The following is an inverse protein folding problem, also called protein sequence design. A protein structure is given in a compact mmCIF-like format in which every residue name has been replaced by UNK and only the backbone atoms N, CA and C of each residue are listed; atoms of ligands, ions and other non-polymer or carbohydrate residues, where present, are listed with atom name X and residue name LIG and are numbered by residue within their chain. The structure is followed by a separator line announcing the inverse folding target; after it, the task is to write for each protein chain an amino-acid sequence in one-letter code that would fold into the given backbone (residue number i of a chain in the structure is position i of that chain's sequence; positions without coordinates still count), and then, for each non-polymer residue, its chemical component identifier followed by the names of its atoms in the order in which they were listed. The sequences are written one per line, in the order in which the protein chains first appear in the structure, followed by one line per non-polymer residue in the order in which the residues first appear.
data_IF_091989340793
#
_entry.id   IF_091989340793
#
_cell.length_a   1.000
_cell.length_b   1.000
_cell.length_c   1.000
_cell.angle_alpha   90.00
_cell.angle_beta   90.00
_cell.angle_gamma   90.00
#
_symmetry.space_group_name_H-M   'P 1'
#
loop_
_entity.id
_entity.type
_entity.pdbx_description
1 polymer ?
#
# COMPACT_ATOMS: atom_id res chain seq x y z
N UNK A 1 0.48 19.03 13.83
CA UNK A 1 -0.32 20.34 14.74
C UNK A 1 -1.89 19.84 15.55
N UNK A 2 -2.96 20.05 13.90
CA UNK A 2 -3.72 19.45 14.35
C UNK A 2 -4.51 18.46 14.90
N UNK A 3 -3.53 16.94 14.55
CA UNK A 3 -3.81 15.72 15.66
C UNK A 3 -3.92 15.82 16.79
N UNK A 4 -2.95 16.50 17.69
CA UNK A 4 -2.32 16.50 18.88
C UNK A 4 -3.13 16.93 19.79
N UNK A 5 -4.10 17.79 19.00
CA UNK A 5 -5.03 18.68 19.82
C UNK A 5 -6.29 17.67 19.99
N UNK A 6 -7.00 17.00 19.01
CA UNK A 6 -8.21 16.35 19.51
C UNK A 6 -7.54 14.49 20.39
N UNK A 7 -6.70 14.23 19.68
CA UNK A 7 -6.03 12.99 20.50
C UNK A 7 -5.85 13.35 21.91
N UNK A 8 -5.46 14.54 22.61
CA UNK A 8 -4.56 15.47 24.29
C UNK A 8 -7.02 15.23 24.48
N UNK A 9 -7.93 15.32 24.09
CA UNK A 9 -8.93 15.14 24.32
C UNK A 9 -9.88 13.75 23.92
N UNK A 10 -8.81 12.89 23.68
CA UNK A 10 -10.03 11.63 23.39
C UNK A 10 -10.75 11.26 22.33
N UNK A 11 -10.64 12.41 21.60
CA UNK A 11 -11.65 12.44 20.45
C UNK A 11 -10.87 11.78 18.58
N UNK A 12 -11.81 11.45 18.20
CA UNK A 12 -10.93 10.44 16.57
C UNK A 12 -10.09 11.86 16.13
N UNK A 13 -9.22 11.17 15.13
CA UNK A 13 -8.38 12.23 14.75
C UNK A 13 -8.28 11.52 13.26
N UNK A 14 -8.49 12.81 12.34
CA UNK A 14 -8.87 12.10 10.55
C UNK A 14 -7.54 12.53 10.09
N UNK A 15 -7.03 11.38 8.93
CA UNK A 15 -5.60 11.29 8.88
C UNK A 15 -5.78 11.38 7.24
N UNK A 16 -4.58 12.31 6.90
CA UNK A 16 -4.66 12.92 5.26
C UNK A 16 -4.34 11.63 4.09
N UNK A 17 -5.19 11.19 3.50
CA UNK A 17 -4.71 10.61 2.46
C UNK A 17 -5.58 11.17 1.22
N UNK A 18 -4.57 11.97 -0.08
CA UNK A 18 -5.21 12.88 -0.58
C UNK A 18 -5.19 11.53 -1.85
N UNK A 19 -5.91 11.59 -3.49
CA UNK A 19 -6.07 11.13 -4.62
C UNK A 19 -4.91 11.78 -4.91
N UNK A 20 -3.36 11.23 -5.03
CA UNK A 20 -2.18 11.83 -5.81
C UNK A 20 -1.14 10.90 -6.84
N UNK A 21 -0.75 11.54 -7.55
CA UNK A 21 -0.08 10.95 -8.67
C UNK A 21 -0.89 10.11 -9.67
N UNK A 22 -2.23 10.13 -9.82
CA UNK A 22 -3.10 9.34 -10.71
C UNK A 22 -2.16 9.48 -12.68
N UNK A 23 -2.99 11.41 -11.90
CA UNK A 23 -2.54 12.13 -13.27
C UNK A 23 -1.99 13.77 -13.07
N UNK A 24 -1.49 14.39 -13.62
CA UNK A 24 -0.87 15.84 -13.50
C UNK A 24 0.45 15.53 -12.74
N UNK A 25 0.95 16.39 -12.11
CA UNK A 25 2.56 17.13 -11.86
C UNK A 25 3.12 15.99 -10.69
N UNK A 26 4.43 16.07 -10.59
CA UNK A 26 5.01 14.81 -9.70
C UNK A 26 5.28 15.64 -8.45
N UNK A 27 5.34 17.08 -8.35
CA UNK A 27 5.32 17.66 -7.25
C UNK A 27 3.96 17.23 -6.52
N UNK A 28 3.23 16.82 -6.84
CA UNK A 28 1.60 15.84 -5.46
C UNK A 28 1.99 15.09 -5.06
N UNK A 29 2.86 14.13 -5.92
CA UNK A 29 3.32 12.72 -4.83
C UNK A 29 4.95 13.21 -3.81
N UNK A 30 5.77 14.13 -4.17
CA UNK A 30 6.13 14.91 -3.49
C UNK A 30 5.99 15.13 -2.05
N UNK A 31 4.56 15.62 -2.12
CA UNK A 31 3.87 16.63 -1.27
C UNK A 31 3.08 15.30 -0.39
N UNK A 32 2.61 14.54 -1.15
CA UNK A 32 1.89 13.19 -0.59
C UNK A 32 2.77 12.46 0.15
N UNK A 33 4.18 12.07 -0.22
CA UNK A 33 5.04 11.97 0.50
C UNK A 33 5.62 12.62 2.00
N UNK A 34 5.55 13.48 2.08
CA UNK A 34 6.31 14.19 3.07
C UNK A 34 4.87 14.67 4.14
N UNK A 35 3.69 14.22 3.08
CA UNK A 35 2.64 15.31 4.55
C UNK A 35 1.75 14.68 4.84
N UNK A 36 1.33 13.41 4.08
CA UNK A 36 0.43 12.04 3.91
C UNK A 36 0.58 10.98 4.97
N UNK A 37 -0.41 10.64 5.36
CA UNK A 37 -0.35 8.79 5.54
C UNK A 37 -0.28 7.43 4.58
N UNK A 38 -1.57 7.99 3.78
CA UNK A 38 -1.08 7.13 2.64
C UNK A 38 -1.49 7.77 1.72
N UNK A 39 -1.32 7.28 0.15
CA UNK A 39 -1.98 8.26 -0.99
C UNK A 39 -3.16 7.02 -2.09
N UNK A 40 -3.52 7.81 -3.09
CA UNK A 40 -4.51 6.99 -3.60
C UNK A 40 -4.01 7.07 -5.21
N UNK A 41 -4.35 6.18 -5.74
CA UNK A 41 -3.83 5.89 -7.48
C UNK A 41 -2.04 6.10 -7.23
N UNK A 42 -1.33 6.98 -7.20
CA UNK A 42 0.18 6.63 -7.12
C UNK A 42 0.94 6.24 -8.85
N UNK A 43 0.20 5.92 -9.87
CA UNK A 43 0.35 5.98 -11.21
C UNK A 43 1.57 6.38 -11.50
N UNK A 44 2.08 8.32 -11.31
CA UNK A 44 3.12 8.68 -12.66
C UNK A 44 4.76 8.04 -11.15
N UNK A 45 4.13 7.25 -9.93
CA UNK A 45 5.79 6.82 -9.61
C UNK A 45 6.51 5.94 -10.43
N UNK A 46 5.85 5.94 -11.30
CA UNK A 46 6.56 4.81 -12.35
C UNK A 46 7.68 5.19 -12.97
N UNK A 47 7.40 6.88 -12.92
CA UNK A 47 8.51 7.65 -13.46
C UNK A 47 9.63 8.50 -13.10
N UNK A 48 9.32 8.12 -11.61
CA UNK A 48 10.28 8.90 -10.87
C UNK A 48 10.63 7.63 -9.77
N UNK A 49 12.05 6.90 -10.35
CA UNK A 49 12.69 5.90 -9.36
C UNK A 49 12.87 5.66 -8.27
N UNK A 50 13.49 7.00 -7.87
CA UNK A 50 13.88 8.02 -6.34
C UNK A 50 13.00 7.53 -5.57
N UNK A 51 12.02 8.20 -6.06
CA UNK A 51 10.51 8.94 -5.22
C UNK A 51 10.12 7.69 -5.03
N UNK A 52 9.85 6.69 -5.69
CA UNK A 52 9.26 5.38 -5.57
C UNK A 52 10.24 4.67 -4.39
N UNK A 53 11.54 4.60 -4.52
CA UNK A 53 12.30 4.24 -3.69
C UNK A 53 11.95 4.16 -2.29
N UNK A 54 11.80 5.94 -2.63
CA UNK A 54 11.51 6.29 -1.18
C UNK A 54 10.21 5.84 -0.42
N UNK A 55 9.04 5.83 -1.55
CA UNK A 55 7.66 5.04 -0.66
C UNK A 55 8.05 3.91 -0.90
N UNK A 56 8.67 2.97 -1.14
CA UNK A 56 9.51 1.74 -0.29
C UNK A 56 9.64 1.27 0.96
N UNK A 57 10.81 3.01 0.82
CA UNK A 57 11.17 2.68 2.47
C UNK A 57 10.86 2.84 3.28
N UNK A 58 9.73 4.02 3.31
CA UNK A 58 8.97 4.28 4.11
C UNK A 58 7.52 3.79 4.57
N UNK A 59 7.44 2.81 3.77
CA UNK A 59 6.78 1.80 3.64
C UNK A 59 4.97 2.25 3.52
N UNK A 60 5.08 3.57 2.51
CA UNK A 60 3.62 4.57 2.75
C UNK A 60 2.90 3.67 1.82
N UNK A 61 1.48 4.01 2.18
CA UNK A 61 0.69 3.32 1.66
C UNK A 61 -0.07 3.63 0.05
N UNK A 62 -0.33 2.92 -0.82
CA UNK A 62 -0.78 3.02 -1.86
C UNK A 62 -1.83 2.44 -2.30
N UNK A 63 -3.08 3.06 -2.12
CA UNK A 63 -4.07 2.17 -2.67
C UNK A 63 -5.00 2.20 -4.18
N UNK A 64 -4.63 1.18 -5.36
CA UNK A 64 -4.64 1.59 -6.21
C UNK A 64 -6.20 0.89 -6.64
N UNK A 65 -6.56 1.34 -8.14
CA UNK A 65 -7.81 1.17 -8.90
C UNK A 65 -7.55 0.86 -10.18
N UNK A 66 -6.52 -0.14 -10.68
CA UNK A 66 -6.43 -0.95 -11.75
C UNK A 66 -7.60 -0.73 -12.93
N UNK A 67 -9.10 -0.77 -12.36
CA UNK A 67 -9.23 -1.27 -13.31
C UNK A 67 -10.47 0.55 -14.11
N UNK A 68 -10.76 1.54 -13.04
CA UNK A 68 -10.76 2.72 -13.38
C UNK A 68 -9.33 3.27 -13.79
N UNK A 69 -8.38 3.22 -13.64
CA UNK A 69 -7.09 3.49 -14.32
C UNK A 69 -7.10 2.87 -15.71
N UNK A 70 -7.69 1.59 -16.27
CA UNK A 70 -7.70 1.14 -17.52
C UNK A 70 -8.49 2.15 -18.08
N UNK A 71 -9.50 2.42 -17.89
CA UNK A 71 -10.63 3.30 -18.36
C UNK A 71 -10.91 4.60 -18.57
N UNK A 72 -9.51 5.37 -17.91
CA UNK A 72 -9.36 6.41 -17.86
C UNK A 72 -7.61 7.30 -18.82
N UNK A 73 -6.71 5.79 -17.87
CA UNK A 73 -5.55 6.67 -18.15
C UNK A 73 -4.48 6.03 -19.12
N UNK A 74 -4.63 4.17 -18.71
CA UNK A 74 -3.16 3.68 -18.97
C UNK A 74 -3.95 2.30 -19.44
N UNK A 75 -4.00 1.56 -20.22
CA UNK A 75 -3.84 -0.02 -20.76
C UNK A 75 -3.44 -0.61 -19.54
N UNK A 76 -4.70 -1.57 -19.38
CA UNK A 76 -4.34 -2.88 -18.27
C UNK A 76 -3.69 -3.10 -17.64
N UNK A 77 -3.02 -3.81 -18.91
CA UNK A 77 -1.80 -4.46 -18.73
C UNK A 77 -0.40 -3.91 -18.85
N UNK A 78 -0.38 -2.18 -18.97
CA UNK A 78 0.47 -1.70 -18.30
C UNK A 78 0.68 -0.94 -16.80
N UNK A 79 -0.36 -1.40 -16.32
CA UNK A 79 -0.51 -0.71 -14.79
C UNK A 79 0.69 -1.33 -13.76
N UNK A 80 1.18 -0.17 -12.89
CA UNK A 80 2.86 -0.65 -12.28
C UNK A 80 2.00 -1.38 -11.06
N UNK A 81 0.92 -1.91 -10.60
CA UNK A 81 0.83 -3.08 -9.51
C UNK A 81 1.52 -3.47 -9.52
N UNK A 82 1.86 -4.38 -10.37
CA UNK A 82 2.49 -5.53 -10.24
C UNK A 82 3.71 -5.60 -9.93
N UNK A 83 4.71 -4.41 -10.60
CA UNK A 83 5.76 -3.70 -10.38
C UNK A 83 5.97 -3.40 -8.98
N UNK A 84 5.32 -2.60 -8.38
CA UNK A 84 4.81 -1.90 -7.32
C UNK A 84 5.22 -3.61 -5.89
N UNK A 85 4.35 -4.10 -6.22
CA UNK A 85 4.06 -5.19 -5.12
C UNK A 85 5.11 -5.96 -5.58
N UNK A 86 5.74 -6.09 -6.30
CA UNK A 86 7.03 -7.11 -6.88
C UNK A 86 8.07 -7.02 -5.95
N UNK A 87 8.77 -5.26 -5.68
CA UNK A 87 9.26 -4.41 -5.28
C UNK A 87 9.32 -4.22 -3.70
N UNK A 88 7.87 -4.32 -2.90
CA UNK A 88 7.22 -4.78 -1.37
C UNK A 88 6.62 -3.17 -1.53
N UNK A 89 6.35 -2.29 -2.24
CA UNK A 89 5.90 -1.55 -2.03
C UNK A 89 4.42 -1.94 -1.29
N UNK A 90 3.97 -1.20 -0.03
CA UNK A 90 2.74 -0.95 0.64
C UNK A 90 1.35 -0.53 -0.37
N UNK A 91 1.42 -1.84 -1.28
CA UNK A 91 0.31 -1.39 -2.36
C UNK A 91 -1.15 -2.60 -1.85
N UNK A 92 -2.48 -1.55 -1.87
CA UNK A 92 -3.58 -2.71 -2.35
C UNK A 92 -4.04 -2.16 -3.21
N UNK A 93 -5.57 -2.88 -3.69
CA UNK A 93 -6.31 -2.73 -4.28
C UNK A 93 -7.31 -2.16 -3.66
N UNK A 94 -8.61 -1.06 -4.46
CA UNK A 94 -9.62 -0.35 -4.51
C UNK A 94 -10.08 0.05 -5.96
N UNK A 95 -11.56 -0.18 -5.50
CA UNK A 95 -12.49 -0.03 -6.88
C UNK A 95 -12.74 1.76 -7.20
N UNK A 96 -12.26 2.52 -6.92
CA UNK A 96 -12.74 4.01 -7.12
C UNK A 96 -13.99 4.73 -7.13
N UNK A 97 -14.48 4.08 -8.32
CA UNK A 97 -16.37 4.45 -8.79
C UNK A 97 -16.77 3.49 -9.47
N UNK A 98 -17.44 2.27 -8.41
CA UNK A 98 -17.63 1.32 -8.63
C UNK A 98 -19.31 0.96 -9.44
N UNK A 99 -20.09 2.34 -9.49
CA UNK A 99 -20.92 2.16 -10.28
C UNK A 99 -20.68 2.30 -11.95
N UNK A 100 -19.32 2.62 -12.05
CA UNK A 100 -19.25 3.25 -13.35
C UNK A 100 -18.13 1.98 -14.37
N UNK A 101 -17.32 1.69 -12.86
CA UNK A 101 -16.26 0.88 -13.69
C UNK A 101 -16.14 -0.81 -13.28
N UNK A 102 -17.46 -0.96 -12.28
CA UNK A 102 -17.41 -2.85 -12.49
C UNK A 102 -18.85 -2.98 -12.82
N UNK A 103 -19.08 -3.77 -12.70
CA UNK A 103 -20.43 -5.09 -13.27
C UNK A 103 -20.92 -6.08 -12.68
N UNK A 104 -20.37 -6.42 -11.50
CA UNK A 104 -20.74 -7.38 -10.65
C UNK A 104 -21.21 -6.34 -9.19
N UNK A 105 -22.37 -7.40 -8.59
CA UNK A 105 -22.82 -6.79 -6.93
C UNK A 105 -21.75 -6.98 -6.04
N UNK A 106 -20.48 -7.31 -6.13
CA UNK A 106 -18.97 -7.11 -5.70
C UNK A 106 -18.10 -6.77 -6.22
N UNK A 107 -18.07 -5.25 -6.31
CA UNK A 107 -17.48 -4.39 -7.20
C UNK A 107 -15.72 -4.71 -6.78
N UNK A 108 -15.53 -4.80 -5.61
CA UNK A 108 -14.11 -5.07 -4.59
C UNK A 108 -13.35 -6.49 -5.47
N UNK A 109 -14.61 -7.56 -5.37
CA UNK A 109 -14.00 -8.53 -5.68
C UNK A 109 -14.12 -8.91 -6.91
N UNK A 110 -14.49 -8.23 -8.02
CA UNK A 110 -14.21 -8.19 -9.19
C UNK A 110 -13.07 -7.10 -9.62
N UNK A 111 -12.65 -6.15 -8.99
CA UNK A 111 -11.82 -5.78 -9.19
C UNK A 111 -10.31 -6.64 -8.61
N UNK A 112 -10.21 -7.43 -7.21
CA UNK A 112 -9.07 -8.47 -7.19
C UNK A 112 -9.04 -9.66 -8.10
N UNK A 113 -10.56 -10.18 -8.55
CA UNK A 113 -10.71 -11.39 -9.52
C UNK A 113 -10.30 -11.04 -10.85
N UNK A 114 -10.09 -9.77 -11.67
CA UNK A 114 -9.94 -9.40 -12.70
C UNK A 114 -7.99 -9.37 -12.71
N UNK A 115 -7.92 -8.66 -11.35
CA UNK A 115 -5.81 -8.44 -11.23
C UNK A 115 -5.44 -9.63 -11.26
N UNK A 116 -6.45 -10.61 -10.79
CA UNK A 116 -5.09 -12.07 -10.28
C UNK A 116 -5.31 -12.49 -11.89
N UNK A 117 -6.27 -12.72 -12.73
CA UNK A 117 -6.60 -13.37 -13.97
C UNK A 117 -5.52 -12.80 -14.81
N UNK A 118 -5.42 -11.41 -14.66
CA UNK A 118 -4.88 -10.41 -16.16
C UNK A 118 -3.27 -10.14 -15.28
N UNK A 119 -3.30 -9.85 -14.35
CA UNK A 119 -1.86 -9.90 -13.81
C UNK A 119 -1.17 -10.91 -13.27
N UNK A 120 -1.78 -11.92 -13.12
CA UNK A 120 -0.89 -13.37 -13.14
C UNK A 120 -0.73 -12.94 -11.85
N UNK A 121 -1.43 -12.56 -10.51
CA UNK A 121 -1.15 -12.54 -8.99
C UNK A 121 -1.83 -13.91 -8.28
N UNK A 122 -0.95 -14.59 -7.55
CA UNK A 122 -0.73 -16.00 -7.18
C UNK A 122 -2.37 -15.26 -6.09
N UNK A 123 -2.73 -16.79 -5.29
CA UNK A 123 -3.09 -16.43 -3.96
C UNK A 123 -2.04 -16.18 -2.86
N UNK A 124 -1.15 -15.76 -3.01
CA UNK A 124 0.14 -15.74 -1.73
C UNK A 124 -0.51 -13.72 -2.22
N UNK A 125 -0.01 -13.48 -3.01
CA UNK A 125 -0.64 -12.09 -3.87
C UNK A 125 -1.37 -11.27 -3.38
N UNK A 126 -2.56 -12.15 -3.50
CA UNK A 126 -3.68 -11.16 -3.36
C UNK A 126 -3.87 -11.71 -2.03
N UNK A 127 -3.79 -12.41 -0.35
CA UNK A 127 -3.84 -12.60 0.14
C UNK A 127 -2.56 -11.58 1.14
N UNK A 128 -1.50 -10.84 0.38
CA UNK A 128 -0.79 -9.61 0.76
C UNK A 128 -1.56 -8.65 0.46
N UNK A 129 -1.75 -8.26 -0.98
CA UNK A 129 -2.67 -7.28 -0.97
C UNK A 129 -3.96 -6.95 -0.14
N UNK A 130 -4.49 -7.72 0.47
CA UNK A 130 -5.57 -8.28 1.18
C UNK A 130 -5.18 -7.45 3.01
N UNK A 131 -3.72 -7.75 2.98
CA UNK A 131 -3.07 -7.53 4.35
C UNK A 131 -3.09 -6.07 4.28
N UNK A 132 -2.64 -5.89 3.25
CA UNK A 132 -1.77 -4.87 3.36
C UNK A 132 -3.16 -3.09 3.57
N UNK A 133 -4.27 -3.52 2.77
CA UNK A 133 -4.93 -2.82 2.41
C UNK A 133 -5.87 -2.72 4.06
N UNK A 134 -5.63 -3.92 4.97
CA UNK A 134 -6.50 -3.85 6.37
C UNK A 134 -5.54 -3.02 7.46
N UNK A 135 -3.79 -2.82 7.29
CA UNK A 135 -2.69 -2.41 7.65
C UNK A 135 -2.73 -1.22 7.38
N UNK A 136 -3.12 -0.75 6.07
CA UNK A 136 -3.36 1.25 6.05
C UNK A 136 -4.81 1.54 5.90
N UNK A 137 -5.61 0.78 6.64
CA UNK A 137 -6.75 1.49 6.73
C UNK A 137 -7.23 2.37 7.90
N UNK A 138 -8.03 3.27 7.93
CA UNK A 138 -8.58 3.65 8.94
C UNK A 138 -8.89 2.97 10.52
N UNK A 139 -9.09 1.94 10.06
CA UNK A 139 -10.24 0.98 11.34
C UNK A 139 -9.06 1.08 12.80
N UNK A 140 -10.27 1.06 14.12
CA UNK A 140 -9.64 1.08 15.44
C UNK A 140 -8.53 -0.30 15.24
N UNK A 141 -7.99 -0.47 16.06
CA UNK A 141 -6.88 -0.73 16.60
C UNK A 141 -7.27 -2.32 16.92
N UNK A 142 -8.69 -2.22 17.78
CA UNK A 142 -9.48 -3.58 18.04
C UNK A 142 -9.83 -4.54 16.76
N UNK A 143 -10.37 -3.82 15.95
CA UNK A 143 -10.75 -4.31 14.22
C UNK A 143 -9.23 -5.17 13.59
N UNK A 144 -8.30 -4.50 13.74
CA UNK A 144 -6.99 -4.50 13.24
C UNK A 144 -6.54 -5.60 13.98
N UNK A 145 -6.14 -5.76 15.10
CA UNK A 145 -6.37 -6.81 16.07
C UNK A 145 -7.11 -8.57 15.66
N UNK A 146 -8.16 -7.78 15.49
CA UNK A 146 -9.32 -9.01 14.89
C UNK A 146 -9.30 -9.35 13.59
N UNK A 147 -8.40 -8.89 12.75
CA UNK A 147 -8.57 -9.64 11.50
C UNK A 147 -7.19 -10.05 10.89
N UNK A 148 -6.01 -9.26 11.76
CA UNK A 148 -4.84 -9.29 11.46
C UNK A 148 -3.83 -10.07 12.54
N UNK A 149 -4.46 -10.40 13.37
CA UNK A 149 -3.99 -10.93 14.92
C UNK A 149 -3.29 -9.83 15.72
N UNK A 150 -3.52 -10.72 17.16
CA UNK A 150 -3.16 -9.58 18.77
C UNK A 150 -2.09 -8.95 18.06
N UNK A 151 -1.14 -9.67 17.61
CA UNK A 151 0.32 -8.99 17.27
C UNK A 151 0.74 -8.26 15.78
N UNK A 152 -0.22 -7.74 15.39
CA UNK A 152 -0.05 -7.20 13.67
C UNK A 152 0.50 -5.88 13.92
N UNK A 153 0.98 -5.16 15.35
CA UNK A 153 1.88 -3.94 15.07
C UNK A 153 3.50 -4.25 15.30
N UNK A 154 3.39 -5.64 15.41
CA UNK A 154 5.05 -5.96 15.46
C UNK A 154 5.85 -5.97 14.09
N UNK A 155 6.85 -5.47 14.17
CA UNK A 155 7.26 -5.92 12.45
C UNK A 155 7.77 -7.12 12.49
N UNK A 156 8.26 -8.02 10.67
CA UNK A 156 8.35 -9.37 10.05
C UNK A 156 7.38 -9.93 10.51
N UNK A 157 7.78 -11.48 11.02
CA UNK A 157 7.34 -12.57 10.97
C UNK A 157 6.31 -12.64 12.66
N UNK A 158 6.98 -12.07 13.03
CA UNK A 158 5.68 -11.80 14.99
C UNK A 158 5.20 -10.92 14.24
N UNK A 159 4.79 -9.97 13.93
CA UNK A 159 3.39 -9.29 13.15
C UNK A 159 2.22 -10.49 12.51
N UNK A 160 2.75 -11.59 11.92
CA UNK A 160 1.75 -12.32 11.24
C UNK A 160 1.23 -13.45 12.17
N UNK A 161 0.03 -13.49 11.95
CA UNK A 161 -1.09 -14.41 12.26
C UNK A 161 -1.29 -14.94 10.69
N UNK A 162 -0.78 -16.09 10.36
CA UNK A 162 -1.20 -16.60 8.83
C UNK A 162 -2.47 -17.47 9.04
N UNK A 163 -3.10 -17.83 10.45
CA UNK A 163 -4.40 -18.45 10.29
C UNK A 163 -5.48 -17.31 10.17
N UNK A 164 -4.90 -15.82 10.15
CA UNK A 164 -6.01 -14.66 9.77
C UNK A 164 -5.85 -13.80 8.75
N UNK A 165 -4.54 -13.80 8.05
CA UNK A 165 -3.79 -13.65 6.93
C UNK A 165 -3.84 -14.32 5.74
N UNK A 166 -3.95 -15.28 6.08
CA UNK A 166 -3.32 -16.37 4.86
C UNK A 166 -2.12 -15.85 4.25
N UNK A 167 -1.08 -15.21 4.75
CA UNK A 167 0.09 -14.95 3.85
C UNK A 167 1.22 -15.65 4.79
N UNK A 168 2.26 -16.56 4.12
CA UNK A 168 2.86 -16.90 4.44
C UNK A 168 4.36 -16.41 5.17
N UNK A 169 4.54 -17.07 6.24
CA UNK A 169 5.77 -16.39 7.29
C UNK A 169 6.98 -15.75 6.11
N UNK A 170 7.25 -17.27 5.13
CA UNK A 170 8.51 -17.09 4.39
C UNK A 170 8.22 -15.27 3.73
N UNK A 171 7.38 -15.42 3.40
CA UNK A 171 6.50 -14.27 2.02
C UNK A 171 6.88 -12.91 3.19
N UNK A 172 6.45 -13.24 4.07
CA UNK A 172 6.56 -11.97 5.36
C UNK A 172 8.24 -11.71 5.82
N UNK A 173 9.08 -12.88 5.72
CA UNK A 173 10.31 -12.85 6.23
C UNK A 173 11.36 -11.76 5.39
N UNK A 174 11.06 -12.67 3.69
CA UNK A 174 11.33 -11.94 2.62
C UNK A 174 11.26 -10.47 2.53
N UNK A 175 10.29 -9.75 2.93
CA UNK A 175 9.53 -8.58 2.73
C UNK A 175 10.42 -7.83 3.96
N UNK A 176 10.57 -8.10 5.17
CA UNK A 176 11.05 -8.02 6.15
C UNK A 176 12.35 -7.40 6.14
N UNK A 177 13.28 -8.80 5.79
CA UNK A 177 15.04 -8.96 5.35
C UNK A 177 15.00 -8.39 4.81
N UNK A 178 14.43 -8.25 3.06
CA UNK A 178 15.06 -6.90 2.08
C UNK A 178 14.74 -5.25 2.74
N UNK A 179 13.79 -5.43 3.30
CA UNK A 179 13.29 -3.66 3.51
C UNK A 179 14.56 -3.42 4.81
N UNK A 180 15.10 -4.71 6.03
CA UNK A 180 16.14 -3.91 6.56
C UNK A 180 17.15 -3.78 5.37
N UNK A 181 17.57 -4.63 5.37
CA UNK A 181 18.92 -4.96 4.11
C UNK A 181 19.29 -3.62 3.63
N UNK A 182 18.22 -2.48 2.58
CA UNK A 182 17.98 -1.86 1.77
C UNK A 182 18.09 -0.22 2.87
N UNK A 183 17.64 -0.52 4.25
CA UNK A 183 17.65 0.78 5.33
C UNK A 183 19.31 0.70 5.50
N UNK A 184 19.58 -0.76 6.00
CA UNK A 184 21.05 -1.23 6.31
C UNK A 184 21.95 -0.63 4.88
N UNK A 185 21.89 -0.63 4.25
CA UNK A 185 22.72 0.20 2.79
C UNK A 185 22.84 0.92 2.86
N UNK A 186 21.45 1.93 2.69
CA UNK A 186 21.76 3.48 2.48
C UNK A 186 22.48 3.96 4.51
N UNK A 187 22.11 3.65 5.52
CA UNK A 187 23.15 3.95 6.82
C UNK A 187 24.17 4.01 6.40
N UNK A 188 24.71 2.90 5.99
CA UNK A 188 25.99 2.53 6.02
C UNK A 188 26.72 3.52 5.36
N UNK A 189 25.84 3.65 3.89
CA UNK A 189 26.84 4.90 2.88
C UNK A 189 26.95 6.12 3.33
N UNK A 190 25.89 6.32 5.25
CA UNK A 190 26.00 7.76 5.37
C UNK A 190 27.07 7.85 6.44
N UNK A 191 27.38 6.46 7.03
CA UNK A 191 28.43 6.80 8.22
C UNK A 191 30.16 6.74 7.63
N UNK A 192 30.00 6.29 6.24
CA UNK A 192 31.47 6.19 5.21
C UNK A 192 31.70 7.59 4.42
N UNK A 193 31.19 8.75 4.26
CA UNK A 193 31.16 9.95 3.49
C UNK A 193 31.90 10.79 4.79
N UNK A 194 33.12 10.87 4.85
CA UNK A 194 34.30 11.61 5.43
C UNK A 194 33.85 13.20 5.53
#
# INVERSE_FOLDING_TARGET
MKYIHYRSRGLNTFVLRPHCGEAGAIQHLISGFLLSENISHGLQLRKVPVLQYLYYLAQVGIAMSPLSNNSLFLNYHRNPLPEYLSRGLNVSLSTDDPLQFHFTKEPLIEEYSIAAQVLKLSSCDMCELSRNSVLMSGFPDKWKRYWLGPNYSKEGVAGNDIHRTNVPDIRVSYRYETLVEELSTISYSSLLQP
#
